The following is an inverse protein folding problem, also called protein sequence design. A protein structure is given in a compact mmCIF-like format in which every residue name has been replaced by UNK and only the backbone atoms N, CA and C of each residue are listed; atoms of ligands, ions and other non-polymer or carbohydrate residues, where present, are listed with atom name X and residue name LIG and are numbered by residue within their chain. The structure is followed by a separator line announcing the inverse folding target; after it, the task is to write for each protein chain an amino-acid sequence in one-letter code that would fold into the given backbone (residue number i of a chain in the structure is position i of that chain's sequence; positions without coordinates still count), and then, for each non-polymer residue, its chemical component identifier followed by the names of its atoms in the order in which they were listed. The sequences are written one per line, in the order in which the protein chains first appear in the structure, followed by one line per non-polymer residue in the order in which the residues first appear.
data_IF_595580038824
#
_entry.id   IF_595580038824
#
_cell.length_a   1.000
_cell.length_b   1.000
_cell.length_c   1.000
_cell.angle_alpha   90.00
_cell.angle_beta   90.00
_cell.angle_gamma   90.00
#
_symmetry.space_group_name_H-M   'P 1'
#
loop_
_entity.id
_entity.type
_entity.pdbx_description
1 polymer ?
#
# COMPACT_ATOMS: atom_id res chain seq x y z
N UNK A 1 27.58 3.18 -32.18
CA UNK A 1 26.19 2.35 -31.60
C UNK A 1 26.40 2.32 -30.82
N UNK A 2 25.83 3.73 -30.04
CA UNK A 2 25.52 3.53 -28.08
C UNK A 2 24.80 1.93 -28.14
N UNK A 3 25.09 1.03 -27.01
CA UNK A 3 24.13 -0.15 -26.81
C UNK A 3 22.65 0.41 -26.53
N UNK A 4 21.53 0.62 -27.10
CA UNK A 4 20.67 0.99 -26.50
C UNK A 4 20.04 -0.05 -25.02
N UNK A 5 19.25 0.98 -24.04
CA UNK A 5 19.73 0.54 -22.83
C UNK A 5 18.85 -0.98 -22.76
N UNK A 6 17.87 -1.07 -23.67
CA UNK A 6 17.40 -2.38 -23.79
C UNK A 6 18.34 -3.25 -24.06
N UNK A 7 19.36 -3.59 -24.41
CA UNK A 7 20.50 -4.22 -24.51
C UNK A 7 20.85 -4.78 -23.28
N UNK A 8 20.38 -3.44 -22.26
CA UNK A 8 21.22 -3.48 -21.00
C UNK A 8 20.50 -3.86 -19.66
N UNK A 9 19.15 -3.80 -19.61
CA UNK A 9 18.35 -3.98 -18.73
C UNK A 9 16.82 -5.49 -18.97
N UNK A 10 17.40 -6.39 -17.65
CA UNK A 10 16.66 -7.52 -18.34
C UNK A 10 15.45 -7.10 -18.57
N UNK A 11 14.26 -7.79 -19.19
CA UNK A 11 12.86 -7.24 -19.05
C UNK A 11 12.30 -7.54 -17.69
N UNK A 12 11.20 -6.69 -17.12
CA UNK A 12 10.59 -6.62 -16.16
C UNK A 12 9.65 -7.77 -16.36
N UNK A 13 9.58 -8.30 -14.98
CA UNK A 13 8.83 -9.28 -14.72
C UNK A 13 7.72 -8.92 -14.36
N UNK A 14 6.48 -7.74 -14.58
CA UNK A 14 5.63 -7.62 -14.25
C UNK A 14 4.88 -8.11 -13.13
N UNK A 15 4.43 -9.40 -13.76
CA UNK A 15 3.58 -10.38 -13.01
C UNK A 15 4.04 -10.58 -11.63
N UNK A 16 5.19 -10.93 -11.47
CA UNK A 16 5.72 -11.21 -10.52
C UNK A 16 6.01 -9.91 -8.90
N UNK A 17 6.09 -8.62 -9.55
CA UNK A 17 6.68 -8.04 -8.97
C UNK A 17 4.57 -7.10 -8.63
N UNK A 18 3.87 -7.31 -9.53
CA UNK A 18 2.33 -7.20 -9.01
C UNK A 18 2.12 -8.25 -8.32
N UNK A 19 2.19 -9.83 -8.31
CA UNK A 19 1.95 -10.34 -6.74
C UNK A 19 2.76 -10.35 -5.71
N UNK A 20 4.12 -9.77 -5.97
CA UNK A 20 4.92 -9.63 -4.39
C UNK A 20 4.60 -8.48 -3.91
N UNK A 21 4.02 -7.22 -4.31
CA UNK A 21 3.61 -5.59 -3.87
C UNK A 21 2.12 -6.36 -3.53
N UNK A 22 1.67 -7.00 -4.03
CA UNK A 22 -0.05 -7.13 -3.43
C UNK A 22 -0.35 -7.92 -1.90
N UNK A 23 1.19 -9.06 -2.78
CA UNK A 23 0.85 -9.85 -1.24
C UNK A 23 1.36 -9.68 0.07
N UNK A 24 2.46 -8.79 0.25
CA UNK A 24 3.24 -8.46 0.77
C UNK A 24 2.86 -7.29 1.78
N UNK A 25 2.28 -5.87 0.71
CA UNK A 25 1.57 -4.75 1.00
C UNK A 25 0.61 -4.20 0.53
N UNK A 26 -0.31 -5.60 -0.03
CA UNK A 26 -1.89 -4.68 -0.14
C UNK A 26 -2.00 -3.91 -1.08
N UNK A 27 -0.58 -3.46 -1.99
CA UNK A 27 -1.10 -2.44 -3.80
C UNK A 27 -1.96 -3.27 -4.21
N UNK A 28 -2.40 -2.62 -4.61
CA UNK A 28 -3.84 -2.76 -5.94
C UNK A 28 -2.69 -2.78 -7.16
N UNK A 29 -3.19 -3.74 -8.05
CA UNK A 29 -2.53 -4.41 -9.04
C UNK A 29 -2.35 -3.23 -10.07
N UNK A 30 -3.01 -2.58 -10.12
CA UNK A 30 -3.46 -1.07 -10.79
C UNK A 30 -2.03 -0.19 -10.70
N UNK A 31 -2.13 0.23 -8.94
CA UNK A 31 -1.02 0.90 -9.05
C UNK A 31 0.07 0.40 -9.13
N UNK A 32 0.49 -0.60 -9.36
CA UNK A 32 1.51 -1.25 -9.74
C UNK A 32 2.16 -1.10 -11.08
N UNK A 33 1.08 -1.37 -11.94
CA UNK A 33 1.36 -1.07 -13.34
C UNK A 33 1.08 0.29 -13.83
N UNK A 34 0.50 1.45 -13.08
CA UNK A 34 0.65 2.53 -13.45
C UNK A 34 1.92 3.18 -12.89
N UNK A 35 2.78 2.37 -11.85
CA UNK A 35 4.14 3.03 -11.61
C UNK A 35 5.20 2.47 -12.35
N UNK A 36 4.93 1.46 -12.77
CA UNK A 36 5.70 0.88 -13.57
C UNK A 36 5.67 1.36 -15.13
N UNK A 37 4.49 1.73 -15.77
CA UNK A 37 4.23 2.56 -16.45
C UNK A 37 5.19 3.89 -16.53
N UNK A 38 5.25 4.79 -15.73
CA UNK A 38 6.04 5.70 -15.57
C UNK A 38 7.19 5.31 -15.36
N UNK A 39 7.82 4.18 -14.64
CA UNK A 39 9.30 4.10 -14.70
C UNK A 39 9.80 4.07 -15.97
N UNK A 40 9.21 3.24 -17.72
CA UNK A 40 9.25 3.05 -18.45
C UNK A 40 9.34 4.16 -19.67
N UNK A 41 8.56 5.00 -18.56
CA UNK A 41 8.62 6.17 -20.07
C UNK A 41 9.01 7.31 -19.28
N UNK A 42 8.61 8.55 -19.69
CA UNK A 42 8.52 9.70 -19.09
C UNK A 42 7.56 10.15 -17.58
N UNK A 43 7.27 11.37 -16.94
CA UNK A 43 6.59 11.59 -16.62
C UNK A 43 5.33 12.07 -17.41
N UNK A 44 4.26 11.98 -16.84
CA UNK A 44 3.15 11.85 -17.67
C UNK A 44 2.23 12.46 -17.29
N UNK A 45 1.14 13.17 -17.82
CA UNK A 45 -0.27 13.51 -17.79
C UNK A 45 -1.02 12.87 -16.91
N UNK A 46 -1.96 13.24 -16.70
CA UNK A 46 -3.50 12.42 -15.85
C UNK A 46 -4.03 11.64 -17.61
N UNK A 47 -3.94 12.46 -18.44
CA UNK A 47 -4.82 12.03 -19.97
C UNK A 47 -3.83 11.28 -20.58
N UNK A 48 -2.58 10.83 -20.41
CA UNK A 48 -1.59 10.48 -20.77
C UNK A 48 -1.28 9.15 -20.38
N UNK A 49 -1.45 9.12 -18.97
CA UNK A 49 -1.06 8.18 -17.61
C UNK A 49 -2.89 7.10 -18.27
N UNK A 50 -3.69 7.75 -18.03
CA UNK A 50 -4.75 7.19 -18.06
C UNK A 50 -4.93 6.15 -19.47
N UNK A 51 -4.11 6.65 -20.79
CA UNK A 51 -4.04 5.73 -21.76
C UNK A 51 -3.17 4.69 -21.34
N UNK A 52 -1.93 5.14 -21.40
CA UNK A 52 -1.31 3.84 -20.54
C UNK A 52 -1.70 2.92 -19.46
N UNK A 53 -2.56 3.22 -18.92
CA UNK A 53 -3.43 1.93 -17.89
C UNK A 53 -4.47 1.53 -18.05
N UNK A 54 -5.25 2.33 -19.57
CA UNK A 54 -6.31 1.64 -19.88
C UNK A 54 -7.53 1.83 -18.82
N UNK A 55 -7.57 3.25 -18.46
CA UNK A 55 -8.61 3.23 -17.24
C UNK A 55 -9.15 4.72 -17.88
N UNK A 56 -10.75 5.26 -17.32
CA UNK A 56 -11.37 6.09 -17.79
C UNK A 56 -10.37 7.09 -16.67
N UNK A 57 -10.95 8.41 -17.31
CA UNK A 57 -10.03 9.98 -16.26
C UNK A 57 -10.34 9.53 -14.90
N UNK A 58 -11.67 9.89 -14.72
CA UNK A 58 -12.42 9.17 -13.68
C UNK A 58 -11.52 8.96 -12.29
N UNK A 59 -11.32 6.92 -13.40
CA UNK A 59 -10.72 6.29 -12.25
C UNK A 59 -9.29 6.32 -12.34
N UNK A 60 -8.94 6.89 -13.21
CA UNK A 60 -7.67 7.42 -13.00
C UNK A 60 -7.02 8.32 -11.95
N UNK A 61 -8.04 9.76 -11.86
CA UNK A 61 -7.57 10.61 -10.92
C UNK A 61 -7.16 9.67 -8.92
N UNK A 62 -8.57 8.81 -9.21
CA UNK A 62 -8.58 8.12 -7.97
C UNK A 62 -7.04 7.26 -7.75
N UNK A 63 -6.80 6.56 -8.74
CA UNK A 63 -5.49 5.65 -8.85
C UNK A 63 -4.29 6.54 -8.88
N UNK A 64 -4.33 7.90 -9.32
CA UNK A 64 -3.08 8.57 -8.80
C UNK A 64 -3.49 9.37 -7.31
N UNK A 65 -4.43 9.78 -6.61
CA UNK A 65 -4.29 10.47 -5.66
C UNK A 65 -3.93 9.21 -4.78
N UNK A 66 -4.48 8.13 -4.96
CA UNK A 66 -4.09 7.25 -3.94
C UNK A 66 -2.36 6.77 -4.37
N UNK A 67 -1.87 6.90 -5.10
CA UNK A 67 -0.13 6.18 -5.31
C UNK A 67 0.28 7.54 -4.84
N UNK A 68 0.09 8.82 -4.61
CA UNK A 68 0.61 10.14 -4.23
C UNK A 68 0.51 9.69 -2.93
N UNK A 69 -0.71 9.71 -2.22
CA UNK A 69 -0.60 9.12 -0.50
C UNK A 69 -0.06 8.25 -0.08
N UNK A 70 0.14 7.23 -0.72
CA UNK A 70 1.39 6.00 -0.48
C UNK A 70 3.02 6.31 -1.08
N UNK A 71 3.05 7.24 -1.25
CA UNK A 71 4.23 7.85 -2.09
C UNK A 71 4.98 7.07 -3.07
N UNK A 72 4.62 6.47 -4.07
CA UNK A 72 4.75 5.80 -5.22
C UNK A 72 5.27 6.78 -6.20
N UNK A 73 4.41 8.17 -6.36
CA UNK A 73 4.66 9.17 -7.58
C UNK A 73 4.63 10.64 -6.35
N UNK A 74 5.19 11.34 -6.81
CA UNK A 74 4.63 13.06 -6.85
C UNK A 74 4.60 14.08 -8.20
N UNK A 75 4.01 15.29 -8.18
CA UNK A 75 3.41 15.65 -9.15
C UNK A 75 4.74 16.99 -9.39
N UNK A 76 5.00 16.26 -10.25
CA UNK A 76 5.79 17.53 -11.45
C UNK A 76 5.26 19.44 -11.65
N UNK A 77 6.09 19.74 -11.25
CA UNK A 77 5.59 21.20 -11.96
C UNK A 77 5.42 21.74 -13.14
N UNK A 78 4.35 21.92 -13.37
CA UNK A 78 3.86 22.71 -14.76
C UNK A 78 2.09 22.69 -14.99
N UNK A 79 2.15 23.08 -16.56
CA UNK A 79 1.02 22.73 -16.61
C UNK A 79 0.66 22.17 -17.79
N UNK A 80 -0.34 21.55 -18.43
CA UNK A 80 -1.03 20.22 -17.15
C UNK A 80 0.33 20.27 -16.55
N UNK A 81 -0.01 19.48 -14.77
CA UNK A 81 0.18 18.56 -14.09
C UNK A 81 0.47 17.19 -14.76
N UNK A 82 1.89 17.22 -14.47
CA UNK A 82 2.28 16.05 -14.71
C UNK A 82 2.84 14.74 -13.43
N UNK A 83 3.36 13.88 -13.26
CA UNK A 83 3.54 12.48 -12.27
C UNK A 83 4.56 11.81 -13.18
N UNK A 84 5.31 11.72 -11.89
CA UNK A 84 6.80 11.15 -12.20
C UNK A 84 6.96 9.87 -11.11
N UNK A 85 7.61 8.70 -11.39
CA UNK A 85 7.82 8.00 -9.96
C UNK A 85 8.55 8.15 -9.21
N UNK A 86 8.67 8.24 -7.52
CA UNK A 86 9.53 8.26 -6.91
C UNK A 86 10.70 6.99 -7.34
N UNK A 87 12.10 7.20 -7.07
CA UNK A 87 12.79 6.12 -6.99
C UNK A 87 12.14 4.46 -6.07
N UNK A 88 12.12 4.00 -6.87
CA UNK A 88 11.84 2.42 -6.02
C UNK A 88 12.43 2.52 -5.00
N UNK A 89 13.84 2.09 -4.40
CA UNK A 89 14.10 2.48 -3.01
C UNK A 89 13.25 3.30 -2.23
N UNK A 90 12.27 4.45 -2.29
CA UNK A 90 11.52 5.66 -1.36
C UNK A 90 10.52 4.48 -1.97
N UNK A 91 10.16 4.20 -2.87
CA UNK A 91 8.73 4.24 -3.20
C UNK A 91 8.35 2.52 -2.14
N UNK A 92 9.27 1.93 -2.29
CA UNK A 92 9.82 0.26 -1.44
C UNK A 92 9.22 0.58 -0.16
N UNK A 93 10.07 1.69 0.38
CA UNK A 93 10.34 1.83 1.88
C UNK A 93 9.06 3.11 2.54
N UNK A 94 8.28 3.21 1.51
CA UNK A 94 6.77 4.15 1.92
C UNK A 94 5.89 3.31 2.22
N UNK A 95 6.07 1.99 1.62
CA UNK A 95 5.19 1.14 1.00
C UNK A 95 5.52 0.23 2.59
N UNK A 96 6.89 0.14 2.79
CA UNK A 96 6.87 -0.48 4.26
C UNK A 96 6.75 -0.12 5.43
N UNK A 97 7.33 1.45 5.68
CA UNK A 97 6.28 2.32 6.60
C UNK A 97 4.67 2.32 6.84
N UNK A 98 3.97 2.08 5.61
CA UNK A 98 2.73 2.73 5.50
C UNK A 98 2.24 0.64 6.35
N UNK A 99 2.95 -0.62 6.08
CA UNK A 99 2.42 -1.60 6.74
C UNK A 99 3.12 -1.88 8.15
N UNK A 100 4.14 -0.72 8.17
CA UNK A 100 4.51 -0.98 9.79
C UNK A 100 3.91 -0.22 10.56
N UNK A 101 2.90 1.04 10.42
CA UNK A 101 2.30 1.82 11.04
C UNK A 101 0.68 0.60 11.37
N UNK A 102 0.23 0.31 9.72
CA UNK A 102 -1.12 -1.02 10.19
C UNK A 102 -0.98 -1.94 11.16
N UNK A 103 0.42 -2.20 11.15
CA UNK A 103 0.74 -3.75 11.97
C UNK A 103 1.15 -3.03 13.35
N UNK A 104 1.32 -1.95 13.41
CA UNK A 104 1.18 -1.20 14.96
C UNK A 104 -0.06 -0.97 15.54
N UNK A 105 -0.47 -0.21 14.62
CA UNK A 105 -1.80 0.14 15.30
C UNK A 105 -2.93 -1.65 14.90
N UNK A 106 -3.18 -2.16 14.51
CA UNK A 106 -3.17 -3.83 14.69
C UNK A 106 -3.26 -4.37 15.82
N UNK A 107 -1.81 -4.41 16.38
CA UNK A 107 -1.61 -4.49 18.05
C UNK A 107 -2.01 -3.53 18.22
N UNK A 108 -2.15 -2.37 18.80
CA UNK A 108 -3.26 -1.75 20.16
C UNK A 108 -4.55 -1.80 20.02
N UNK A 109 -4.57 -2.33 19.09
CA UNK A 109 -6.29 -2.85 18.77
C UNK A 109 -6.48 -3.83 19.26
N UNK A 110 -5.61 -4.93 19.24
CA UNK A 110 -6.19 -6.31 19.67
C UNK A 110 -5.20 -6.35 21.32
N UNK A 111 -4.56 -5.06 21.83
CA UNK A 111 -4.23 -5.41 23.10
C UNK A 111 -5.42 -4.89 24.11
N UNK A 112 -5.89 -3.98 23.19
CA UNK A 112 -7.88 -3.13 23.89
C UNK A 112 -8.17 -4.02 24.02
N UNK A 113 -8.52 -4.91 23.04
CA UNK A 113 -9.27 -5.86 23.03
C UNK A 113 -9.37 -7.06 23.95
N UNK A 114 -7.51 -7.46 24.43
CA UNK A 114 -7.64 -7.98 25.85
C UNK A 114 -7.64 -7.46 27.05
N UNK A 115 -7.72 -5.85 27.30
CA UNK A 115 -8.23 -5.92 28.51
C UNK A 115 -9.06 -5.42 28.95
N UNK A 116 -10.14 -4.99 27.17
CA UNK A 116 -11.40 -4.82 27.41
C UNK A 116 -12.41 -6.09 27.94
N UNK A 117 -11.63 -7.45 27.14
CA UNK A 117 -12.35 -9.12 27.42
C UNK A 117 -12.04 -8.95 28.98
N UNK A 118 -10.77 -9.35 29.02
CA UNK A 118 -10.48 -9.17 30.57
C UNK A 118 -11.10 -8.32 31.92
N UNK A 119 -11.42 -7.39 31.35
CA UNK A 119 -12.57 -6.50 32.34
C UNK A 119 -13.94 -7.22 32.19
N UNK A 120 -14.35 -7.39 31.43
CA UNK A 120 -15.67 -7.93 31.38
C UNK A 120 -15.27 -9.36 31.77
N UNK A 121 -14.84 -10.03 31.57
CA UNK A 121 -14.51 -11.65 32.59
C UNK A 121 -14.12 -11.98 33.74
N UNK A 122 -13.48 -10.93 34.26
CA UNK A 122 -13.15 -10.64 35.80
C UNK A 122 -14.27 -11.14 36.99
N UNK A 123 -15.23 -10.05 36.77
CA UNK A 123 -16.86 -10.10 37.58
C UNK A 123 -17.25 -11.44 37.24
N UNK A 124 -17.27 -12.30 35.96
CA UNK A 124 -17.68 -13.81 35.88
C UNK A 124 -16.93 -14.61 36.97
N UNK A 125 -15.46 -14.46 36.60
CA UNK A 125 -14.44 -15.73 37.46
C UNK A 125 -14.85 -15.62 38.94
N UNK A 126 -14.85 -13.94 39.21
CA UNK A 126 -15.29 -13.94 40.54
C UNK A 126 -16.43 -14.30 41.28
N UNK A 127 -17.40 -14.44 40.76
CA UNK A 127 -18.91 -14.62 41.03
C UNK A 127 -18.68 -16.78 41.21
N UNK A 128 -18.15 -17.01 40.41
CA UNK A 128 -17.97 -18.29 39.70
C UNK A 128 -17.15 -19.03 41.34
N UNK A 129 -16.33 -18.21 41.29
CA UNK A 129 -15.43 -18.71 42.76
C UNK A 129 -16.54 -18.37 44.12
N UNK A 130 -17.10 -17.37 44.12
CA UNK A 130 -17.83 -16.87 45.10
C UNK A 130 -18.94 -18.07 45.40
N UNK A 131 -19.56 -18.77 44.27
CA UNK A 131 -20.56 -19.44 44.47
C UNK A 131 -19.74 -20.54 44.81
N UNK A 132 -18.43 -20.88 44.48
CA UNK A 132 -18.14 -22.33 44.63
C UNK A 132 -17.84 -22.24 45.82
N UNK A 133 -17.42 -20.94 46.70
CA UNK A 133 -17.13 -21.40 47.94
C UNK A 133 -18.26 -20.79 48.94
N UNK A 134 -19.66 -20.50 48.68
CA UNK A 134 -20.68 -20.74 48.76
C UNK A 134 -21.25 -22.44 48.92
N UNK A 135 -21.20 -22.52 47.81
CA UNK A 135 -21.66 -24.20 47.57
C UNK A 135 -20.58 -25.48 48.24
N UNK A 136 -19.48 -25.06 48.84
CA UNK A 136 -18.46 -25.37 49.73
C UNK A 136 -18.96 -25.44 50.96
#
# INVERSE_FOLDING_TARGET
MPVPGSLRRMPIDEGLISELLSNQFSLPKQETRAYLKLLDTSDLTLEQLAKEVNLPQGETTALVDSMLQRGLIIEATGVPKRYAPLHPRMTLTNLFKIYEKELVQSLRDRRATVDRVVNLLIPVYEERKTNGKTKG
#
